data_IF_967578798399
#
_entry.id   IF_967578798399
#
_cell.length_a   1.000
_cell.length_b   1.000
_cell.length_c   1.000
_cell.angle_alpha   90.00
_cell.angle_beta   90.00
_cell.angle_gamma   90.00
#
_symmetry.space_group_name_H-M   'P 1'
#
loop_
_entity.id
_entity.type
_entity.pdbx_description
1 polymer ?
#
# COMPACT_ATOMS: atom_id res chain seq x y z
N UNK A 1 31.21 -33.19 73.47
CA UNK A 1 30.46 -34.34 74.77
C UNK A 1 29.10 -34.64 74.44
N UNK A 2 28.42 -35.55 74.63
CA UNK A 2 27.16 -36.74 74.93
C UNK A 2 26.71 -36.24 74.05
N UNK A 3 25.67 -37.13 73.73
CA UNK A 3 25.11 -38.46 73.81
C UNK A 3 23.85 -38.35 72.23
N UNK A 4 24.09 -39.22 71.30
CA UNK A 4 23.38 -40.57 71.99
C UNK A 4 21.84 -40.93 72.22
N UNK A 5 20.65 -41.58 71.40
CA UNK A 5 20.26 -42.98 70.94
C UNK A 5 19.01 -42.49 70.18
N UNK A 6 19.16 -43.53 69.20
CA UNK A 6 18.42 -44.18 68.78
C UNK A 6 17.19 -44.95 69.48
N UNK A 7 16.16 -44.88 68.15
CA UNK A 7 15.19 -46.65 68.34
C UNK A 7 14.73 -46.56 67.31
N UNK A 8 14.88 -47.28 66.19
CA UNK A 8 13.95 -48.24 65.77
C UNK A 8 12.68 -48.84 65.25
N UNK A 9 12.02 -48.82 64.74
CA UNK A 9 10.24 -48.79 64.39
C UNK A 9 10.36 -49.65 63.07
N UNK A 10 10.01 -51.28 62.36
CA UNK A 10 9.54 -51.63 61.01
C UNK A 10 8.34 -51.59 60.88
N UNK A 11 7.57 -51.25 60.09
CA UNK A 11 6.61 -52.33 59.90
C UNK A 11 5.95 -51.94 58.18
N UNK A 12 6.35 -52.97 57.52
CA UNK A 12 6.05 -53.70 55.85
C UNK A 12 4.97 -53.75 56.03
N UNK A 13 4.11 -52.78 54.68
CA UNK A 13 2.78 -53.09 53.99
C UNK A 13 3.64 -53.11 52.49
N UNK A 14 2.97 -53.83 52.47
CA UNK A 14 2.92 -54.14 50.68
C UNK A 14 1.47 -53.92 50.30
N UNK A 15 1.17 -53.13 49.93
CA UNK A 15 -0.23 -52.62 48.69
C UNK A 15 0.44 -52.50 46.97
N UNK A 16 -0.06 -53.70 46.04
CA UNK A 16 0.36 -53.73 44.82
C UNK A 16 -0.72 -52.36 44.45
N UNK A 17 -0.39 -51.31 43.84
CA UNK A 17 -0.74 -50.54 43.15
C UNK A 17 -1.12 -50.36 41.60
N UNK A 18 -1.43 -50.27 40.90
CA UNK A 18 -1.86 -50.34 39.04
C UNK A 18 -1.07 -49.24 39.08
N UNK A 19 -0.16 -49.43 37.50
CA UNK A 19 0.34 -48.44 37.49
C UNK A 19 -0.22 -48.36 36.22
N UNK A 20 -1.49 -47.50 36.32
CA UNK A 20 -2.08 -46.81 34.94
C UNK A 20 -1.35 -45.72 34.33
N UNK A 21 -0.59 -46.45 32.93
CA UNK A 21 0.40 -45.38 32.30
C UNK A 21 -1.01 -44.70 31.47
N UNK A 22 -1.01 -43.59 32.08
CA UNK A 22 -1.50 -42.01 31.28
C UNK A 22 -0.31 -41.84 30.19
N UNK A 23 -0.43 -42.75 29.61
CA UNK A 23 0.58 -41.84 28.39
C UNK A 23 0.07 -40.31 27.68
N UNK A 24 0.72 -39.17 28.19
CA UNK A 24 0.66 -37.93 28.00
C UNK A 24 1.07 -38.16 26.26
N UNK A 25 -0.29 -38.63 25.40
CA UNK A 25 0.62 -38.16 24.05
C UNK A 25 0.79 -36.35 24.16
N UNK A 26 2.16 -35.86 23.86
CA UNK A 26 2.19 -34.61 23.32
C UNK A 26 1.07 -33.95 22.12
N UNK A 27 0.14 -33.47 22.63
CA UNK A 27 -0.60 -32.88 21.30
C UNK A 27 0.89 -31.88 21.18
N UNK A 28 1.17 -31.91 20.21
CA UNK A 28 2.21 -31.25 19.26
C UNK A 28 1.19 -29.70 19.16
N UNK A 29 1.77 -28.77 19.92
CA UNK A 29 1.01 -27.41 20.02
C UNK A 29 0.45 -27.12 18.53
N UNK A 30 -0.65 -27.12 18.20
CA UNK A 30 -0.89 -26.79 17.19
C UNK A 30 -0.58 -24.96 17.01
N UNK A 31 0.04 -24.62 15.92
CA UNK A 31 0.80 -23.46 15.62
C UNK A 31 -0.67 -22.37 15.27
N UNK A 32 -0.67 -21.77 16.37
CA UNK A 32 -2.01 -20.95 16.60
C UNK A 32 -1.89 -19.84 15.93
N UNK A 33 -1.06 -19.88 15.28
CA UNK A 33 -0.45 -18.79 14.04
C UNK A 33 -0.67 -18.56 12.86
N UNK A 34 -1.27 -17.96 12.04
CA UNK A 34 -1.31 -17.44 10.44
C UNK A 34 -0.15 -16.76 9.94
N UNK A 35 0.37 -17.00 9.55
CA UNK A 35 1.40 -16.19 9.08
C UNK A 35 1.15 -15.25 7.23
N UNK A 36 1.15 -13.89 7.75
CA UNK A 36 1.51 -12.79 6.73
C UNK A 36 2.59 -12.48 6.29
N UNK A 37 2.96 -12.97 4.92
CA UNK A 37 4.36 -12.00 4.43
C UNK A 37 3.85 -10.68 4.31
N UNK A 38 4.91 -9.98 4.53
CA UNK A 38 4.89 -8.32 4.28
C UNK A 38 6.41 -7.73 3.33
N UNK A 39 6.09 -7.81 2.17
CA UNK A 39 7.13 -6.82 1.05
C UNK A 39 6.97 -5.44 1.38
N UNK A 40 8.00 -4.75 2.03
CA UNK A 40 7.63 -3.00 2.85
C UNK A 40 9.33 -2.32 2.36
N UNK A 41 9.14 -1.70 1.56
CA UNK A 41 10.58 -0.91 1.44
C UNK A 41 10.43 0.19 2.71
N UNK A 42 11.00 -0.85 3.92
CA UNK A 42 11.02 -0.04 5.24
C UNK A 42 12.88 0.69 4.93
N UNK A 43 13.83 0.55 3.91
CA UNK A 43 15.44 1.62 3.79
C UNK A 43 15.14 1.45 2.23
N UNK A 44 15.73 2.61 2.03
CA UNK A 44 15.97 3.06 0.81
C UNK A 44 15.11 4.39 0.50
N UNK A 45 15.50 4.79 -1.14
CA UNK A 45 14.13 6.23 -1.51
C UNK A 45 13.11 6.27 -0.76
N UNK A 46 12.45 5.67 -0.69
CA UNK A 46 11.01 5.10 -0.81
C UNK A 46 10.65 4.79 0.79
N UNK A 47 11.56 5.06 1.76
CA UNK A 47 11.50 4.46 2.90
C UNK A 47 10.43 5.27 4.41
N UNK A 48 10.08 6.11 4.09
CA UNK A 48 9.31 7.41 4.79
C UNK A 48 7.71 6.91 4.25
N UNK A 49 7.66 5.77 3.33
CA UNK A 49 6.11 5.49 3.10
C UNK A 49 5.97 3.93 3.83
N UNK A 50 7.07 3.26 3.21
CA UNK A 50 7.27 2.12 3.53
C UNK A 50 6.85 1.92 5.66
N UNK A 51 7.69 3.09 5.99
CA UNK A 51 7.26 2.99 7.46
C UNK A 51 5.95 2.97 7.92
N UNK A 52 5.15 4.26 6.79
CA UNK A 52 3.96 4.26 7.52
C UNK A 52 2.99 3.15 6.88
N UNK A 53 3.68 2.34 6.14
CA UNK A 53 2.23 0.87 5.77
C UNK A 53 2.63 0.05 7.15
N UNK A 54 3.97 -0.43 7.28
CA UNK A 54 4.74 -0.89 8.19
C UNK A 54 3.77 -0.96 9.58
N UNK A 55 3.76 0.65 9.98
CA UNK A 55 2.82 1.18 11.37
C UNK A 55 1.73 0.41 11.28
N UNK A 56 0.70 1.25 10.04
CA UNK A 56 -0.63 0.78 9.69
C UNK A 56 -1.09 -1.07 9.78
N UNK A 57 -0.04 -1.66 9.14
CA UNK A 57 -0.24 -3.21 9.36
C UNK A 57 0.36 -3.76 10.49
N UNK A 58 0.70 -3.24 11.61
CA UNK A 58 1.21 -3.61 12.70
C UNK A 58 -0.38 -3.21 13.83
N UNK A 59 -0.77 -1.87 13.10
CA UNK A 59 -2.12 -1.49 14.21
C UNK A 59 -3.28 -2.67 14.08
N UNK A 60 -3.03 -2.73 12.72
CA UNK A 60 -4.33 -3.53 12.65
C UNK A 60 -4.46 -5.04 12.22
N UNK A 61 -2.86 -5.66 12.37
CA UNK A 61 -2.84 -6.85 13.04
C UNK A 61 -2.78 -7.01 14.39
N UNK A 62 -2.38 -6.34 15.26
CA UNK A 62 -3.09 -5.68 16.99
C UNK A 62 -4.35 -6.11 16.88
N UNK A 63 -5.10 -5.32 16.62
CA UNK A 63 -6.46 -5.08 16.67
C UNK A 63 -7.44 -6.84 16.17
N UNK A 64 -6.82 -6.63 15.32
CA UNK A 64 -7.61 -8.41 15.08
C UNK A 64 -7.15 -9.56 15.64
N UNK A 65 -5.95 -9.16 15.83
CA UNK A 65 -5.45 -10.06 16.97
C UNK A 65 -6.47 -10.31 18.88
N UNK A 66 -6.42 -8.82 19.17
CA UNK A 66 -7.03 -8.60 20.40
C UNK A 66 -8.31 -9.11 20.40
N UNK A 67 -9.46 -8.53 19.30
CA UNK A 67 -10.59 -9.07 19.11
C UNK A 67 -10.43 -10.33 18.85
N UNK A 68 -10.18 -11.18 18.99
CA UNK A 68 -10.00 -12.54 19.03
C UNK A 68 -8.92 -13.45 18.07
N UNK A 69 -8.67 -12.63 17.04
CA UNK A 69 -8.17 -13.14 16.10
C UNK A 69 -8.78 -13.54 14.19
N UNK A 70 -8.30 -14.92 13.88
CA UNK A 70 -8.95 -15.38 12.95
C UNK A 70 -9.42 -16.64 12.92
N UNK A 71 -10.27 -17.57 12.40
CA UNK A 71 -10.35 -18.90 12.37
C UNK A 71 -10.10 -18.92 13.72
N UNK A 72 -11.82 -18.88 14.42
CA UNK A 72 -11.76 -18.91 15.72
C UNK A 72 -10.65 -19.14 16.82
N UNK A 73 -9.93 -17.95 16.58
CA UNK A 73 -8.99 -17.65 17.90
C UNK A 73 -7.72 -17.60 17.27
N UNK A 74 -6.92 -18.08 16.13
CA UNK A 74 -5.56 -17.84 15.43
C UNK A 74 -5.51 -16.34 15.39
N UNK A 75 -4.27 -16.08 15.53
CA UNK A 75 -3.64 -14.96 15.61
C UNK A 75 -2.79 -14.75 13.96
N UNK A 76 -2.87 -13.63 13.79
CA UNK A 76 -2.29 -13.28 12.70
C UNK A 76 -0.31 -12.87 13.04
N UNK A 77 0.13 -13.40 12.58
CA UNK A 77 1.99 -13.06 12.77
C UNK A 77 2.55 -12.47 11.10
N UNK A 78 2.88 -10.82 10.96
CA UNK A 78 3.95 -10.34 10.66
C UNK A 78 4.98 -11.19 10.00
N UNK A 79 5.43 -11.84 8.62
CA UNK A 79 6.93 -11.99 8.08
C UNK A 79 7.05 -10.71 7.18
N UNK A 80 7.44 -9.69 7.95
CA UNK A 80 8.13 -8.61 7.65
C UNK A 80 9.53 -8.95 6.42
N UNK A 81 9.21 -8.63 5.50
CA UNK A 81 10.90 -8.37 4.73
C UNK A 81 11.12 -7.34 4.06
N UNK A 82 12.51 -6.34 4.45
CA UNK A 82 12.72 -4.95 3.51
C UNK A 82 12.94 -5.56 1.89
N UNK A 83 11.90 -5.04 1.07
CA UNK A 83 12.44 -4.77 -0.12
C UNK A 83 13.35 -3.67 -1.02
N UNK A 84 13.74 -3.24 0.44
CA UNK A 84 14.71 -1.34 -0.03
C UNK A 84 13.93 -0.80 -1.54
N UNK A 85 12.74 -1.01 -1.31
CA UNK A 85 12.10 -0.03 -2.50
C UNK A 85 12.62 0.12 -4.18
N UNK A 86 13.19 -1.49 -4.66
CA UNK A 86 13.78 -1.89 -5.54
C UNK A 86 13.52 -3.20 -6.03
N UNK A 87 12.99 -2.89 -7.93
CA UNK A 87 12.58 -4.60 -8.50
C UNK A 87 13.80 -5.66 -7.64
N UNK A 88 15.22 -5.75 -7.38
CA UNK A 88 15.84 -6.64 -7.22
C UNK A 88 15.29 -7.04 -5.99
N UNK A 89 15.01 -5.96 -4.78
CA UNK A 89 15.00 -5.97 -3.55
C UNK A 89 13.77 -7.06 -3.39
N UNK A 90 12.90 -6.35 -4.33
CA UNK A 90 11.45 -7.35 -4.22
C UNK A 90 11.61 -8.73 -4.50
N UNK A 91 12.30 -8.91 -5.45
CA UNK A 91 12.51 -10.26 -5.85
C UNK A 91 13.16 -10.94 -4.51
N UNK A 92 14.22 -10.80 -4.26
CA UNK A 92 14.80 -11.54 -2.49
C UNK A 92 13.55 -11.56 -1.67
N UNK A 93 13.07 -10.50 -1.86
CA UNK A 93 12.15 -10.43 -0.26
C UNK A 93 11.08 -10.97 -0.37
N UNK A 94 10.53 -11.35 -1.30
CA UNK A 94 9.26 -12.17 -2.12
C UNK A 94 9.72 -13.84 -1.83
N UNK A 95 10.87 -14.21 -2.21
CA UNK A 95 11.14 -15.77 -2.08
C UNK A 95 11.86 -15.92 -0.84
N UNK A 96 12.24 -15.05 -0.16
CA UNK A 96 12.76 -15.14 1.27
C UNK A 96 10.90 -15.39 2.24
N UNK A 97 10.38 -14.67 1.77
CA UNK A 97 8.72 -14.42 2.35
C UNK A 97 7.77 -16.03 2.19
N UNK A 98 8.02 -16.45 0.88
CA UNK A 98 7.27 -17.66 0.26
C UNK A 98 8.46 -18.60 0.67
N UNK A 99 9.12 -18.45 1.21
CA UNK A 99 9.88 -19.89 1.92
C UNK A 99 9.33 -20.09 3.31
N UNK A 100 8.58 -19.11 3.91
CA UNK A 100 8.24 -19.20 5.47
C UNK A 100 6.86 -19.64 5.13
N UNK A 101 6.34 -19.95 4.51
CA UNK A 101 4.70 -21.14 4.29
C UNK A 101 4.23 -19.71 4.85
N UNK A 102 3.44 -18.37 4.25
CA UNK A 102 2.71 -17.78 4.29
C UNK A 102 1.42 -17.77 3.76
N UNK A 103 0.35 -17.27 4.43
CA UNK A 103 -0.59 -17.77 3.67
C UNK A 103 -1.35 -16.45 2.72
N UNK A 104 -0.73 -15.88 2.75
CA UNK A 104 -1.04 -14.13 1.87
C UNK A 104 0.14 -13.44 1.79
N UNK A 105 0.48 -12.77 0.89
CA UNK A 105 1.25 -11.42 1.28
C UNK A 105 0.73 -10.28 1.04
N UNK A 106 0.82 -8.79 1.88
CA UNK A 106 0.93 -7.37 1.43
C UNK A 106 2.58 -7.13 0.62
N UNK A 107 2.30 -6.16 -0.09
CA UNK A 107 3.18 -6.08 -0.95
C UNK A 107 3.83 -6.91 -2.06
N UNK A 108 4.21 -6.21 -2.97
CA UNK A 108 4.97 -4.92 -2.71
C UNK A 108 4.34 -4.10 -3.33
N UNK A 109 4.72 -2.88 -2.97
CA UNK A 109 3.92 -1.17 -3.00
C UNK A 109 4.18 -0.97 -4.46
N UNK A 110 5.36 -0.86 -5.40
CA UNK A 110 5.52 0.02 -6.75
C UNK A 110 5.06 -0.97 -7.65
N UNK A 111 4.50 -0.49 -8.51
CA UNK A 111 4.58 -1.12 -10.05
C UNK A 111 5.49 -1.91 -10.21
N UNK A 112 6.72 -1.29 -10.59
CA UNK A 112 8.18 -2.24 -10.89
C UNK A 112 8.29 -3.26 -9.92
N UNK A 113 8.21 -3.25 -9.06
CA UNK A 113 8.70 -4.12 -7.57
C UNK A 113 7.60 -5.13 -7.90
N UNK A 114 6.26 -4.86 -8.16
CA UNK A 114 4.71 -5.78 -8.84
C UNK A 114 4.97 -6.51 -9.77
N UNK A 115 5.29 -5.99 -10.64
CA UNK A 115 5.17 -6.58 -12.03
C UNK A 115 6.84 -7.51 -11.69
N UNK A 116 7.77 -7.38 -11.26
CA UNK A 116 9.27 -8.04 -11.07
C UNK A 116 8.76 -9.18 -10.36
N UNK A 117 8.00 -9.55 -9.46
CA UNK A 117 7.30 -10.11 -8.53
C UNK A 117 6.04 -11.20 -8.90
N UNK A 118 5.58 -10.95 -9.60
CA UNK A 118 4.12 -11.64 -9.93
C UNK A 118 4.29 -12.93 -10.48
N UNK A 119 5.17 -13.59 -11.07
CA UNK A 119 5.60 -14.78 -11.74
C UNK A 119 6.00 -15.56 -10.34
N UNK A 120 6.53 -15.20 -9.64
CA UNK A 120 6.76 -15.68 -8.04
C UNK A 120 5.37 -16.32 -7.18
N UNK A 121 4.89 -14.59 -7.24
CA UNK A 121 3.25 -15.35 -6.29
C UNK A 121 2.41 -16.54 -7.69
N UNK A 122 2.45 -16.58 -8.79
CA UNK A 122 1.36 -17.31 -9.63
C UNK A 122 2.45 -18.83 -9.58
N UNK A 123 3.53 -18.89 -9.11
CA UNK A 123 4.13 -20.13 -9.40
C UNK A 123 3.79 -20.58 -8.05
N UNK A 124 4.36 -19.82 -6.99
CA UNK A 124 4.08 -20.72 -5.43
C UNK A 124 2.24 -20.80 -4.82
N UNK A 125 1.16 -20.18 -5.67
CA UNK A 125 0.40 -19.99 -5.18
C UNK A 125 -0.45 -19.58 -4.20
N UNK A 126 0.46 -18.17 -4.23
CA UNK A 126 -0.13 -17.35 -2.54
C UNK A 126 -0.33 -16.16 -3.06
N UNK A 127 -1.62 -15.39 -2.49
CA UNK A 127 -2.24 -14.55 -3.17
C UNK A 127 -1.33 -13.31 -2.67
N UNK A 128 -1.48 -12.20 -3.43
CA UNK A 128 -0.69 -10.89 -2.90
C UNK A 128 -1.95 -9.96 -2.90
N UNK A 129 -1.50 -9.07 -2.39
CA UNK A 129 -2.25 -7.44 -2.06
C UNK A 129 -1.63 -6.39 -2.44
N UNK A 130 -1.73 -5.56 -3.27
CA UNK A 130 -0.99 -4.33 -3.93
C UNK A 130 -1.86 -3.33 -3.60
N UNK A 131 -1.10 -1.96 -3.56
CA UNK A 131 -1.47 -0.87 -4.40
C UNK A 131 -0.67 0.12 -5.40
N UNK A 132 -0.32 -1.23 -5.90
CA UNK A 132 0.29 -0.55 -7.08
C UNK A 132 -0.23 -0.37 -8.30
N UNK A 133 0.20 0.82 -9.19
CA UNK A 133 -1.25 1.81 -9.82
C UNK A 133 -1.33 1.37 -11.58
N UNK A 134 -0.14 0.54 -11.82
CA UNK A 134 -0.03 0.70 -13.42
C UNK A 134 -1.32 -0.64 -13.88
N UNK A 135 -1.64 0.11 -15.31
CA UNK A 135 -2.65 -0.81 -15.89
C UNK A 135 -2.18 -2.31 -16.68
N UNK A 136 -0.63 -2.04 -16.77
CA UNK A 136 0.26 -3.29 -17.48
C UNK A 136 -0.09 -4.37 -16.00
N UNK A 137 0.21 -4.30 -14.97
CA UNK A 137 -0.19 -5.37 -13.99
C UNK A 137 -0.87 -6.50 -13.94
N UNK A 138 -2.05 -6.08 -15.25
CA UNK A 138 -3.32 -7.11 -15.35
C UNK A 138 -2.86 -7.62 -16.22
N UNK A 139 -1.86 -7.24 -17.53
CA UNK A 139 -1.16 -8.27 -17.97
C UNK A 139 -0.30 -9.50 -18.82
N UNK A 140 -0.63 -10.10 -16.93
CA UNK A 140 -0.01 -10.78 -16.57
C UNK A 140 -0.99 -11.88 -16.44
N UNK A 141 -2.08 -11.88 -16.19
CA UNK A 141 -3.26 -12.52 -16.18
C UNK A 141 -2.97 -13.47 -14.96
N UNK A 142 -2.48 -12.99 -13.76
CA UNK A 142 -2.40 -13.65 -12.75
C UNK A 142 -3.67 -13.84 -11.47
N UNK A 143 -3.79 -14.55 -11.38
CA UNK A 143 -5.29 -14.71 -10.67
C UNK A 143 -5.13 -14.51 -9.04
N UNK A 144 -3.80 -14.48 -8.71
CA UNK A 144 -3.25 -14.03 -6.88
C UNK A 144 -2.37 -12.78 -7.26
N UNK A 145 -3.31 -11.74 -8.13
CA UNK A 145 -3.13 -10.59 -8.02
C UNK A 145 -4.05 -9.76 -7.36
N UNK A 146 -4.34 -9.09 -6.34
CA UNK A 146 -5.08 -8.16 -5.95
C UNK A 146 -4.70 -6.11 -5.63
N UNK A 147 -5.13 -6.08 -6.59
CA UNK A 147 -5.16 -4.30 -6.05
C UNK A 147 -6.06 -3.41 -5.46
N UNK A 148 -5.82 -2.77 -4.34
CA UNK A 148 -6.58 -1.83 -3.50
C UNK A 148 -6.10 -0.44 -3.89
N UNK A 149 -5.73 -0.17 -5.02
CA UNK A 149 -5.55 1.55 -5.81
C UNK A 149 -6.49 1.39 -6.69
N UNK A 150 -6.79 2.84 -7.03
CA UNK A 150 -7.09 3.14 -8.74
C UNK A 150 -5.95 2.97 -9.52
N UNK A 151 -6.16 2.25 -10.76
CA UNK A 151 -5.60 2.07 -11.69
C UNK A 151 -5.07 3.84 -12.28
N UNK A 152 -3.86 4.06 -13.07
CA UNK A 152 -3.19 5.20 -13.69
C UNK A 152 -4.09 4.97 -15.02
N UNK A 153 -4.73 3.76 -15.93
CA UNK A 153 -5.70 3.83 -16.33
C UNK A 153 -6.86 4.14 -16.06
N UNK A 154 -7.44 4.84 -15.31
CA UNK A 154 -8.55 5.65 -15.02
C UNK A 154 -8.28 7.17 -14.28
N UNK A 155 -6.52 6.83 -13.83
CA UNK A 155 -6.08 8.48 -13.16
C UNK A 155 -5.97 9.64 -13.94
N UNK A 156 -5.23 8.87 -14.91
CA UNK A 156 -4.72 9.99 -16.42
C UNK A 156 -6.19 10.54 -16.82
N UNK A 157 -7.18 10.03 -17.24
CA UNK A 157 -8.21 10.73 -18.10
C UNK A 157 -9.33 11.12 -16.76
N UNK A 158 -9.22 11.10 -15.57
CA UNK A 158 -9.70 12.00 -14.72
C UNK A 158 -9.35 13.15 -14.48
N UNK A 159 -7.87 13.00 -13.99
CA UNK A 159 -7.12 14.35 -14.47
C UNK A 159 -7.27 15.27 -15.80
N UNK A 160 -7.14 14.54 -17.20
CA UNK A 160 -7.29 15.26 -18.04
C UNK A 160 -8.65 16.39 -18.67
N UNK A 161 -9.87 15.07 -17.63
CA UNK A 161 -11.34 15.70 -17.81
C UNK A 161 -11.34 16.65 -16.97
N UNK A 162 -10.56 16.90 -15.73
CA UNK A 162 -10.61 17.94 -14.57
C UNK A 162 -10.08 18.70 -15.25
N UNK A 163 -8.55 19.33 -15.84
CA UNK A 163 -7.85 20.14 -16.72
C UNK A 163 -9.12 20.77 -17.33
N UNK A 164 -9.71 19.87 -18.31
CA UNK A 164 -10.18 20.77 -19.18
C UNK A 164 -11.19 21.44 -19.07
N UNK A 165 -12.26 20.79 -17.72
CA UNK A 165 -13.25 21.38 -17.33
C UNK A 165 -12.90 22.80 -16.45
N UNK A 166 -11.94 22.48 -15.03
CA UNK A 166 -11.48 23.48 -14.28
C UNK A 166 -10.58 24.76 -14.69
N UNK A 167 -9.90 24.21 -16.06
CA UNK A 167 -9.16 25.23 -16.81
C UNK A 167 -9.68 25.63 -18.14
N UNK A 168 -10.27 24.63 -18.69
CA UNK A 168 -10.54 24.94 -20.28
C UNK A 168 -8.82 24.26 -21.05
N UNK A 169 -8.32 23.53 -20.81
CA UNK A 169 -7.06 23.37 -20.85
C UNK A 169 -7.03 22.39 -22.84
N UNK A 170 -5.80 22.78 -23.34
CA UNK A 170 -6.00 22.27 -24.69
C UNK A 170 -4.67 21.49 -24.69
N UNK A 171 -3.94 22.27 -24.23
CA UNK A 171 -2.93 21.52 -24.14
C UNK A 171 -2.37 21.49 -23.25
N UNK A 172 -1.83 19.97 -22.75
CA UNK A 172 -1.31 19.34 -21.44
C UNK A 172 -0.06 18.77 -21.85
N UNK A 173 1.42 19.31 -20.89
CA UNK A 173 2.32 19.02 -20.88
C UNK A 173 2.59 17.85 -19.67
N UNK A 174 3.72 17.23 -19.83
CA UNK A 174 3.17 16.15 -18.52
C UNK A 174 5.64 15.34 -18.15
N UNK A 175 5.70 15.65 -16.82
CA UNK A 175 6.96 14.42 -16.80
C UNK A 175 6.47 13.51 -16.20
N UNK A 176 7.12 12.47 -16.24
CA UNK A 176 7.04 11.23 -16.47
C UNK A 176 8.44 10.25 -15.67
N UNK A 177 8.56 9.67 -14.81
CA UNK A 177 9.34 8.85 -14.16
C UNK A 177 9.45 7.50 -15.65
N UNK A 178 10.42 7.17 -16.39
CA UNK A 178 10.76 6.24 -16.85
C UNK A 178 10.29 4.83 -16.50
N UNK A 179 10.28 4.84 -15.75
CA UNK A 179 9.78 3.37 -14.90
C UNK A 179 8.60 2.93 -15.15
N UNK A 180 7.75 1.52 -14.99
CA UNK A 180 7.05 0.72 -15.50
C UNK A 180 5.12 1.54 -14.98
N UNK A 181 5.61 2.49 -13.37
CA UNK A 181 4.79 3.02 -13.27
C UNK A 181 4.42 4.65 -14.09
N UNK A 182 5.27 5.34 -14.22
CA UNK A 182 5.41 6.65 -14.75
C UNK A 182 4.62 6.59 -16.24
N UNK A 183 5.52 5.28 -17.01
CA UNK A 183 5.40 5.00 -18.46
C UNK A 183 3.87 4.40 -18.62
N UNK A 184 3.38 4.06 -17.84
CA UNK A 184 2.34 3.53 -17.91
C UNK A 184 1.23 4.68 -17.67
N UNK A 185 1.64 5.31 -16.77
CA UNK A 185 0.14 6.49 -16.71
C UNK A 185 0.48 7.41 -18.07
N UNK A 186 1.82 7.88 -18.50
CA UNK A 186 1.90 8.81 -19.30
C UNK A 186 1.01 8.23 -20.57
N UNK A 187 1.60 6.85 -20.82
CA UNK A 187 1.10 6.57 -22.14
C UNK A 187 -0.65 6.12 -22.17
N UNK A 188 -1.46 6.06 -20.93
CA UNK A 188 -2.93 5.77 -20.78
C UNK A 188 -3.54 7.68 -20.80
N UNK A 189 -3.15 8.52 -20.31
CA UNK A 189 -3.23 10.18 -20.51
C UNK A 189 -3.03 10.47 -21.42
N UNK A 190 -1.83 10.29 -22.66
CA UNK A 190 -1.88 10.20 -23.74
C UNK A 190 -3.05 9.81 -25.07
N UNK A 191 -2.86 8.53 -24.99
CA UNK A 191 -3.91 7.81 -25.68
C UNK A 191 -5.57 8.67 -25.35
N UNK A 192 -6.05 8.51 -24.32
CA UNK A 192 -7.19 9.47 -23.79
C UNK A 192 -7.30 10.97 -24.03
N UNK A 193 -5.67 12.16 -24.20
CA UNK A 193 -5.55 13.34 -24.88
C UNK A 193 -5.94 13.13 -26.37
N UNK A 194 -5.88 12.38 -26.91
CA UNK A 194 -5.97 11.96 -28.08
C UNK A 194 -7.37 11.64 -28.78
N UNK A 195 -8.23 10.93 -27.96
CA UNK A 195 -9.67 10.08 -28.01
C UNK A 195 -10.48 11.88 -27.90
N UNK A 196 -9.94 12.54 -26.63
CA UNK A 196 -10.70 13.59 -26.32
C UNK A 196 -10.34 15.30 -27.24
N UNK A 197 -9.35 14.76 -28.09
CA UNK A 197 -8.74 16.20 -28.89
C UNK A 197 -8.21 17.09 -27.81
N UNK A 198 -7.43 16.85 -27.24
CA UNK A 198 -6.33 17.50 -26.53
C UNK A 198 -5.17 17.59 -27.01
N UNK A 199 -4.11 18.55 -27.06
CA UNK A 199 -2.77 18.34 -27.17
C UNK A 199 -1.99 17.76 -26.32
N UNK A 200 -1.04 16.95 -26.84
CA UNK A 200 -0.29 16.18 -25.60
C UNK A 200 1.20 16.20 -25.50
N UNK A 201 2.24 16.92 -24.72
CA UNK A 201 3.54 16.41 -25.03
C UNK A 201 4.39 16.03 -23.66
N UNK A 202 5.18 15.16 -23.68
CA UNK A 202 5.69 14.44 -22.29
C UNK A 202 6.96 14.43 -22.63
N UNK A 203 7.90 14.54 -20.81
CA UNK A 203 9.19 14.22 -21.25
C UNK A 203 9.44 13.22 -20.03
N UNK A 204 10.18 12.44 -20.31
CA UNK A 204 10.63 11.60 -19.51
C UNK A 204 11.77 12.01 -18.53
N UNK A 205 12.03 11.63 -17.33
CA UNK A 205 13.07 12.00 -16.24
C UNK A 205 13.48 10.03 -15.98
N UNK A 206 14.47 10.33 -15.08
CA UNK A 206 14.97 8.90 -14.59
C UNK A 206 14.49 9.09 -12.85
N UNK A 207 14.25 7.78 -12.22
CA UNK A 207 13.98 8.06 -10.66
C UNK A 207 15.57 8.34 -9.72
N UNK A 208 15.19 9.26 -9.17
CA UNK A 208 16.87 9.35 -8.08
C UNK A 208 17.35 10.99 -9.23
N UNK A 209 16.80 11.32 -10.33
CA UNK A 209 17.29 12.72 -10.81
C UNK A 209 16.90 13.75 -9.80
N UNK A 210 18.30 14.94 -9.66
CA UNK A 210 17.94 15.60 -8.70
C UNK A 210 17.88 17.12 -9.93
N UNK A 211 17.27 17.25 -11.35
CA UNK A 211 17.40 18.69 -12.09
C UNK A 211 16.59 18.09 -12.88
N UNK A 212 15.84 18.61 -13.03
CA UNK A 212 14.33 18.38 -14.18
C UNK A 212 14.41 19.68 -14.51
N UNK A 213 14.99 21.26 -14.52
CA UNK A 213 15.08 21.93 -15.10
C UNK A 213 15.45 21.90 -17.14
N UNK A 214 15.68 20.71 -17.20
CA UNK A 214 15.88 20.49 -18.91
C UNK A 214 14.66 20.32 -19.51
N UNK A 215 14.06 19.26 -18.83
CA UNK A 215 12.74 19.15 -19.40
C UNK A 215 11.69 19.50 -18.94
N UNK A 216 11.53 20.36 -17.74
CA UNK A 216 10.57 21.44 -17.15
C UNK A 216 10.25 22.91 -18.49
N UNK A 217 11.86 22.91 -19.22
CA UNK A 217 11.98 24.29 -20.04
C UNK A 217 11.49 23.69 -21.21
N UNK A 218 11.97 22.32 -21.61
CA UNK A 218 11.10 22.09 -22.85
C UNK A 218 9.55 22.22 -22.80
N UNK A 219 8.78 21.89 -21.42
CA UNK A 219 7.33 21.87 -21.04
C UNK A 219 7.07 23.65 -21.54
N UNK A 220 7.47 24.34 -20.89
CA UNK A 220 7.55 25.49 -20.76
C UNK A 220 7.37 26.07 -22.18
N UNK A 221 8.66 25.84 -22.99
CA UNK A 221 8.75 26.25 -24.61
C UNK A 221 7.41 25.90 -25.10
N UNK A 222 6.94 24.80 -25.56
CA UNK A 222 5.95 24.12 -25.85
C UNK A 222 4.25 24.62 -25.67
N UNK A 223 4.17 25.83 -24.58
CA UNK A 223 3.52 26.53 -23.76
C UNK A 223 2.10 25.74 -23.57
N UNK A 224 2.45 25.32 -22.66
CA UNK A 224 1.60 23.74 -21.97
C UNK A 224 0.32 25.03 -21.19
N UNK A 225 -0.85 24.72 -21.24
CA UNK A 225 -1.79 25.01 -20.43
C UNK A 225 -2.13 24.61 -18.85
N UNK A 226 -1.72 22.98 -18.80
CA UNK A 226 -1.70 22.66 -17.37
C UNK A 226 -0.50 21.76 -17.78
N UNK A 227 0.14 21.47 -16.22
CA UNK A 227 1.32 20.38 -16.38
C UNK A 227 1.07 19.20 -15.82
N UNK A 228 1.03 17.93 -15.96
CA UNK A 228 0.97 16.69 -15.19
C UNK A 228 2.40 16.53 -14.86
N UNK A 229 2.30 15.39 -13.66
CA UNK A 229 3.67 14.78 -13.58
C UNK A 229 3.12 13.40 -13.02
N UNK A 230 3.68 12.49 -13.24
CA UNK A 230 3.64 10.97 -13.38
C UNK A 230 5.29 10.91 -12.00
N UNK A 231 5.56 10.85 -11.24
CA UNK A 231 6.47 10.77 -10.22
C UNK A 231 6.21 10.25 -8.70
N UNK A 232 7.26 9.49 -8.34
CA UNK A 232 7.26 9.51 -6.60
C UNK A 232 7.58 10.45 -5.68
N UNK A 233 7.49 9.99 -4.52
CA UNK A 233 7.54 10.82 -3.26
C UNK A 233 8.66 12.26 -3.59
N UNK A 234 9.72 11.64 -3.76
CA UNK A 234 10.91 12.47 -3.79
C UNK A 234 11.10 13.67 -5.07
N UNK A 235 10.47 12.98 -6.49
CA UNK A 235 10.43 13.48 -7.66
C UNK A 235 9.34 14.78 -7.71
N UNK A 236 8.13 14.47 -7.05
CA UNK A 236 7.02 15.14 -7.18
C UNK A 236 7.34 17.06 -6.35
N UNK A 237 8.21 16.39 -5.49
CA UNK A 237 8.55 17.97 -4.52
C UNK A 237 9.44 18.60 -5.14
N UNK A 238 10.41 18.34 -6.30
CA UNK A 238 11.62 18.25 -7.03
C UNK A 238 10.38 18.91 -7.88
N UNK A 239 9.52 18.24 -8.96
CA UNK A 239 9.26 19.02 -9.61
C UNK A 239 7.88 20.61 -9.34
N UNK A 240 7.35 20.51 -8.12
CA UNK A 240 6.82 21.55 -7.72
C UNK A 240 7.76 22.77 -7.65
N UNK A 241 8.94 22.54 -6.43
CA UNK A 241 9.99 23.82 -6.51
C UNK A 241 10.53 24.26 -7.85
N UNK A 242 11.05 23.15 -8.66
CA UNK A 242 11.47 23.70 -10.18
C UNK A 242 10.78 24.79 -10.68
N UNK A 243 9.31 24.03 -11.06
CA UNK A 243 8.31 24.93 -11.51
C UNK A 243 7.99 26.34 -10.79
N UNK A 244 7.98 26.50 -9.84
CA UNK A 244 8.53 27.62 -9.48
C UNK A 244 9.85 28.59 -9.91
N UNK A 245 10.66 28.06 -9.88
CA UNK A 245 11.83 28.88 -10.08
C UNK A 245 12.01 29.04 -11.15
N UNK A 246 11.61 28.09 -11.95
CA UNK A 246 11.29 28.49 -13.56
C UNK A 246 10.46 29.62 -14.22
N UNK A 247 9.65 29.94 -13.00
CA UNK A 247 8.66 31.02 -13.14
C UNK A 247 7.18 30.30 -14.08
N UNK A 248 7.04 28.98 -13.35
CA UNK A 248 6.06 28.25 -14.24
C UNK A 248 4.63 28.22 -13.42
N UNK A 249 4.92 28.60 -11.87
CA UNK A 249 4.21 28.78 -10.61
C UNK A 249 2.95 29.05 -10.92
N UNK A 250 2.24 29.85 -12.11
CA UNK A 250 0.79 30.17 -12.36
C UNK A 250 0.49 29.31 -13.27
N UNK A 251 0.98 28.42 -13.70
CA UNK A 251 0.32 27.28 -14.65
C UNK A 251 -0.03 26.23 -13.76
N UNK A 252 -1.04 25.61 -13.60
CA UNK A 252 -2.00 24.69 -12.68
C UNK A 252 -1.05 23.15 -13.07
N UNK A 253 -0.65 22.89 -11.96
CA UNK A 253 0.09 21.45 -11.91
C UNK A 253 -0.88 20.41 -11.32
N UNK A 254 -0.99 19.60 -11.85
CA UNK A 254 -1.75 18.33 -11.54
C UNK A 254 -0.77 17.25 -11.04
N UNK A 255 -0.27 16.61 -9.90
CA UNK A 255 0.22 15.80 -9.83
C UNK A 255 -0.51 14.09 -9.24
N UNK A 256 0.72 13.17 -9.03
CA UNK A 256 0.10 11.91 -8.69
C UNK A 256 -0.19 12.17 -6.97
N UNK A 257 -0.81 10.78 -6.35
CA UNK A 257 -1.07 11.15 -5.00
C UNK A 257 0.07 11.17 -4.44
N UNK A 258 1.77 10.94 -4.85
CA UNK A 258 2.75 11.33 -4.30
C UNK A 258 2.62 13.00 -3.67
N UNK A 259 2.23 13.86 -4.22
CA UNK A 259 1.65 15.25 -4.07
C UNK A 259 0.86 15.05 -2.99
N UNK A 260 -0.05 14.27 -2.16
CA UNK A 260 -0.73 14.57 -1.32
C UNK A 260 -0.17 14.19 0.02
N UNK A 261 1.12 13.33 0.29
CA UNK A 261 1.84 13.08 1.11
C UNK A 261 2.74 13.91 1.73
N UNK A 262 2.51 14.11 2.93
CA UNK A 262 3.04 15.21 3.85
C UNK A 262 4.74 15.05 3.71
N UNK A 263 5.65 14.31 3.88
CA UNK A 263 6.93 13.81 3.35
C UNK A 263 7.15 14.47 2.09
N UNK A 264 6.30 14.70 0.93
CA UNK A 264 6.10 15.11 -0.35
C UNK A 264 5.95 17.08 0.13
N UNK A 265 4.88 17.06 0.38
CA UNK A 265 4.89 18.54 0.72
C UNK A 265 5.48 19.53 1.36
N UNK A 266 5.60 19.44 2.71
CA UNK A 266 6.69 19.35 3.70
C UNK A 266 7.89 19.86 3.18
N UNK A 267 8.63 19.49 2.40
CA UNK A 267 9.97 19.91 1.30
C UNK A 267 9.18 21.44 0.45
N UNK A 268 8.00 21.71 0.37
CA UNK A 268 7.96 22.86 -0.75
C UNK A 268 7.25 24.07 0.27
N UNK A 269 7.69 24.65 -0.16
CA UNK A 269 6.85 26.35 0.58
C UNK A 269 5.31 26.22 0.17
N UNK A 270 4.66 27.06 1.03
CA UNK A 270 2.77 27.14 0.63
C UNK A 270 3.11 28.22 -0.61
N UNK A 271 2.86 29.04 -1.09
CA UNK A 271 3.76 29.48 -1.87
C UNK A 271 3.28 28.61 -3.11
N UNK A 272 4.67 27.62 -3.33
CA UNK A 272 4.94 26.45 -4.63
C UNK A 272 3.65 25.50 -4.45
N UNK A 273 3.00 25.15 -3.97
CA UNK A 273 1.90 24.61 -3.83
C UNK A 273 0.30 25.24 -4.31
N UNK A 274 0.71 26.23 -4.68
CA UNK A 274 -0.51 27.23 -4.69
C UNK A 274 -0.85 26.78 -6.01
N UNK A 275 -1.83 26.27 -6.62
CA UNK A 275 -2.53 26.08 -7.80
C UNK A 275 -1.88 24.54 -8.16
N UNK A 276 -1.66 23.98 -7.08
CA UNK A 276 -1.31 22.59 -7.43
C UNK A 276 -2.39 21.38 -6.48
N UNK A 277 -2.95 20.37 -7.86
CA UNK A 277 -3.53 19.74 -7.43
C UNK A 277 -3.00 17.76 -7.36
N UNK A 278 -3.45 16.96 -6.30
CA UNK A 278 -3.20 16.11 -6.35
C UNK A 278 -3.97 14.83 -6.57
N UNK A 279 -4.00 13.89 -7.21
CA UNK A 279 -4.71 12.73 -7.76
C UNK A 279 -4.47 11.59 -6.91
N UNK A 280 -5.66 11.61 -6.33
CA UNK A 280 -5.53 10.18 -4.69
C UNK A 280 -6.39 9.57 -4.87
N UNK A 281 -6.41 8.62 -4.22
CA UNK A 281 -7.67 7.84 -4.16
C UNK A 281 -7.74 7.29 -2.89
N UNK A 282 -7.31 8.52 -1.95
CA UNK A 282 -7.54 8.55 -0.49
C UNK A 282 -7.60 9.96 -0.39
N UNK A 283 -8.92 10.71 1.11
CA UNK A 283 -9.23 11.32 1.58
C UNK A 283 -9.59 11.52 3.10
N UNK A 284 -8.95 11.72 3.92
CA UNK A 284 -9.68 11.41 5.41
C UNK A 284 -10.59 12.54 5.59
N UNK A 285 -11.95 11.76 5.31
CA UNK A 285 -13.13 12.07 5.74
C UNK A 285 -13.00 11.19 6.87
N UNK A 286 -13.45 12.63 7.86
CA UNK A 286 -14.01 12.66 9.30
C UNK A 286 -15.20 12.19 9.65
N UNK A 287 -16.28 12.52 9.02
CA UNK A 287 -17.34 12.00 8.47
C UNK A 287 -17.66 10.58 8.58
N UNK A 288 -16.71 9.64 8.17
CA UNK A 288 -16.89 8.42 8.50
C UNK A 288 -16.36 7.92 9.67
N UNK A 289 -16.81 7.27 10.82
CA UNK A 289 -16.97 6.99 11.85
C UNK A 289 -15.55 5.63 11.43
N UNK A 290 -15.38 4.65 10.54
CA UNK A 290 -14.23 3.74 10.65
C UNK A 290 -13.01 4.71 10.47
N UNK A 291 -12.97 5.58 9.72
CA UNK A 291 -12.04 6.46 9.11
C UNK A 291 -11.79 7.24 10.65
N UNK A 292 -12.68 7.92 10.65
CA UNK A 292 -11.78 8.98 12.39
C UNK A 292 -11.83 7.58 13.41
N UNK A 293 -11.97 6.60 13.75
CA UNK A 293 -11.41 6.09 14.78
C UNK A 293 -9.70 4.97 14.10
N UNK A 294 -9.90 4.80 12.99
CA UNK A 294 -8.00 4.82 12.30
C UNK A 294 -7.50 6.01 12.48
N UNK A 295 -7.79 7.28 11.85
CA UNK A 295 -7.45 8.24 12.19
C UNK A 295 -6.96 8.82 13.56
N UNK A 296 -7.77 8.57 14.50
CA UNK A 296 -7.63 8.57 16.45
C UNK A 296 -5.85 7.73 16.61
N UNK A 297 -6.58 6.42 16.49
CA UNK A 297 -5.30 5.52 16.98
C UNK A 297 -4.18 5.32 16.36
N UNK A 298 -4.05 5.81 15.42
CA UNK A 298 -2.97 6.00 14.14
C UNK A 298 -1.99 7.03 14.75
N UNK A 299 -3.02 8.21 15.19
CA UNK A 299 -2.06 9.71 15.61
C UNK A 299 -2.12 9.03 16.80
N UNK A 300 -2.39 8.57 17.92
CA UNK A 300 -2.20 8.51 19.00
C UNK A 300 -1.05 7.76 19.57
N UNK A 301 -1.05 6.78 18.39
CA UNK A 301 0.22 5.42 18.85
C UNK A 301 1.52 6.58 18.34
N UNK A 302 2.19 7.04 17.30
CA UNK A 302 2.81 7.62 16.33
C UNK A 302 2.88 9.01 16.12
N UNK A 303 1.93 9.30 16.59
CA UNK A 303 2.17 10.97 16.34
C UNK A 303 2.37 11.43 15.22
N UNK A 304 1.60 10.93 14.32
CA UNK A 304 1.87 11.46 12.79
C UNK A 304 0.18 11.30 12.39
N UNK A 305 -0.19 11.88 11.55
CA UNK A 305 -1.18 11.82 10.46
C UNK A 305 -1.45 10.78 9.63
N UNK A 306 -2.36 10.69 9.21
CA UNK A 306 -2.97 8.99 8.80
C UNK A 306 -2.60 9.52 6.90
N UNK A 307 -1.91 9.25 6.42
CA UNK A 307 -1.52 9.27 4.87
C UNK A 307 -2.40 8.23 3.92
N UNK A 308 -2.39 8.07 2.54
CA UNK A 308 -2.72 7.42 1.75
C UNK A 308 -2.29 5.96 2.19
N UNK A 309 -0.53 5.36 1.98
CA UNK A 309 0.00 4.75 2.26
C UNK A 309 -0.69 3.77 3.55
N UNK A 310 -0.72 4.13 4.63
CA UNK A 310 -0.88 3.71 6.28
C UNK A 310 -2.63 3.69 5.87
N UNK A 311 -3.33 4.36 4.95
CA UNK A 311 -4.76 3.64 5.24
C UNK A 311 -5.00 2.73 4.58
N UNK A 312 -4.54 2.71 2.82
CA UNK A 312 -4.54 1.47 1.74
C UNK A 312 -4.11 0.55 3.15
N UNK A 313 -2.60 0.45 3.26
CA UNK A 313 -2.10 -1.13 4.30
C UNK A 313 -2.83 -1.64 5.38
N UNK A 314 -3.53 -0.40 5.87
CA UNK A 314 -4.49 -0.54 7.28
C UNK A 314 -5.52 -1.91 6.56
N UNK A 315 -6.26 -0.82 5.67
CA UNK A 315 -7.22 -1.77 4.81
C UNK A 315 -6.81 -3.34 4.45
N UNK A 316 -5.77 -3.31 3.77
CA UNK A 316 -5.13 -4.82 2.91
C UNK A 316 -5.23 -5.56 4.63
N UNK A 317 -4.75 -5.35 5.25
CA UNK A 317 -4.45 -6.51 6.26
C UNK A 317 -5.92 -7.03 6.94
N UNK A 318 -6.80 -5.87 7.17
CA UNK A 318 -8.42 -6.23 7.45
C UNK A 318 -8.95 -6.92 6.30
N UNK A 319 -8.52 -6.55 5.00
CA UNK A 319 -9.21 -7.42 4.19
C UNK A 319 -8.62 -8.58 3.62
N UNK A 320 -7.10 -9.07 3.67
CA UNK A 320 -6.57 -10.77 3.90
C UNK A 320 -7.22 -11.26 5.17
N UNK A 321 -7.09 -10.62 6.59
CA UNK A 321 -7.82 -11.44 7.52
C UNK A 321 -9.65 -11.38 7.37
N UNK A 322 -10.48 -10.35 7.22
CA UNK A 322 -11.66 -10.82 6.68
C UNK A 322 -11.88 -12.29 5.66
N UNK A 323 -10.87 -12.07 4.57
CA UNK A 323 -10.52 -13.41 3.12
C UNK A 323 -10.27 -14.90 3.70
N UNK A 324 -9.61 -14.82 5.25
CA UNK A 324 -9.33 -15.77 5.51
C UNK A 324 -10.55 -16.15 6.86
N UNK A 325 -10.70 -15.46 7.22
CA UNK A 325 -12.28 -15.74 7.60
C UNK A 325 -13.67 -16.11 6.91
N UNK A 326 -13.53 -15.65 5.86
CA UNK A 326 -14.85 -15.95 4.74
C UNK A 326 -14.13 -17.26 4.44
N UNK A 327 -13.01 -17.42 3.93
CA UNK A 327 -12.51 -19.01 3.14
C UNK A 327 -12.61 -20.16 4.19
N UNK A 328 -12.66 -20.02 5.56
CA UNK A 328 -12.84 -20.84 6.76
C UNK A 328 -11.92 -21.44 6.80
N UNK A 329 -10.11 -21.03 6.31
CA UNK A 329 -9.00 -21.53 5.67
C UNK A 329 -7.84 -20.77 6.13
N UNK A 330 -6.85 -21.29 6.34
CA UNK A 330 -5.12 -20.69 6.21
C UNK A 330 -4.97 -21.09 4.70
N UNK A 331 -5.29 -21.65 4.22
CA UNK A 331 -4.75 -22.24 2.41
C UNK A 331 -4.63 -20.92 1.85
N UNK A 332 -3.33 -20.92 1.03
CA UNK A 332 -3.20 -19.61 0.25
C UNK A 332 -4.60 -19.52 -0.79
N UNK A 333 -4.72 -20.67 -1.68
CA UNK A 333 -5.94 -21.15 -2.83
C UNK A 333 -7.25 -20.54 -2.69
N UNK A 334 -7.62 -20.95 -1.12
CA UNK A 334 -9.03 -20.71 -0.68
C UNK A 334 -9.35 -19.11 0.09
N UNK A 335 -7.95 -18.30 0.35
CA UNK A 335 -8.04 -17.40 0.54
C UNK A 335 -7.76 -16.25 -0.39
N UNK A 336 -7.53 -16.78 -1.78
CA UNK A 336 -7.27 -16.18 -3.01
C UNK A 336 -8.86 -16.12 -3.46
N UNK A 337 -9.41 -17.31 -3.79
CA UNK A 337 -11.01 -17.14 -3.98
C UNK A 337 -11.62 -16.15 -2.98
N UNK A 338 -11.52 -16.36 -1.82
CA UNK A 338 -12.40 -15.34 -1.35
C UNK A 338 -11.99 -14.44 -1.40
N UNK A 339 -10.43 -13.65 -2.01
CA UNK A 339 -10.55 -12.39 -2.11
C UNK A 339 -11.12 -12.06 -3.32
N UNK A 340 -10.81 -12.98 -4.34
CA UNK A 340 -12.29 -12.55 -5.91
C UNK A 340 -13.13 -12.49 -5.83
N UNK A 341 -13.92 -13.19 -4.58
CA UNK A 341 -15.09 -12.77 -3.95
C UNK A 341 -15.52 -11.96 -3.17
N UNK A 342 -14.52 -11.00 -3.23
CA UNK A 342 -14.94 -9.66 -2.13
C UNK A 342 -16.05 -9.23 -2.80
N UNK A 343 -17.25 -8.44 -1.87
CA UNK A 343 -18.41 -7.36 -1.88
C UNK A 343 -18.50 -6.87 -0.97
N UNK A 344 -18.71 -5.73 -1.37
CA UNK A 344 -19.00 -4.71 0.02
C UNK A 344 -18.59 -5.04 0.93
N UNK A 345 -17.10 -5.06 1.22
CA UNK A 345 -16.23 -5.02 2.28
C UNK A 345 -15.79 -3.06 2.71
N UNK A 346 -16.26 -3.28 4.05
CA UNK A 346 -16.34 -2.04 4.67
C UNK A 346 -14.52 -1.74 4.70
N UNK A 347 -14.07 -0.81 3.99
CA UNK A 347 -12.90 0.10 4.21
C UNK A 347 -13.48 0.96 4.83
N UNK A 348 -11.61 1.59 5.85
CA UNK A 348 -11.64 3.04 5.95
C UNK A 348 -12.04 4.00 5.39
N UNK A 349 -11.65 4.08 3.77
CA UNK A 349 -12.03 5.25 2.44
C UNK A 349 -13.11 4.79 1.49
N UNK A 350 -14.20 3.69 2.49
CA UNK A 350 -15.29 3.40 1.32
C UNK A 350 -15.59 1.97 1.27
N UNK A 351 -16.43 1.71 0.28
CA UNK A 351 -16.79 -0.43 0.55
C UNK A 351 -15.82 -0.55 -0.68
N UNK A 352 -15.77 -1.82 -0.20
CA UNK A 352 -14.56 -2.00 -1.78
C UNK A 352 -15.24 -3.57 -2.20
N UNK A 353 -15.25 -3.58 -3.67
CA UNK A 353 -15.81 -4.76 -4.46
C UNK A 353 -14.57 -4.87 -5.04
N UNK A 354 -14.88 -6.75 -5.34
CA UNK A 354 -13.38 -7.34 -6.47
C UNK A 354 -13.55 -7.77 -7.66
N UNK A 355 -13.61 -6.64 -8.89
CA UNK A 355 -13.63 -7.12 -9.98
C UNK A 355 -13.05 -8.54 -10.67
N UNK A 356 -13.12 -8.89 -11.58
CA UNK A 356 -13.13 -10.19 -12.18
C UNK A 356 -11.14 -10.11 -12.81
N UNK A 357 -11.09 -9.44 -12.42
CA UNK A 357 -9.10 -8.86 -12.92
C UNK A 357 -8.50 -8.66 -11.31
N UNK A 358 -9.46 -8.81 -10.48
CA UNK A 358 -8.68 -8.69 -8.96
C UNK A 358 -8.39 -7.31 -8.54
N UNK A 359 -9.35 -6.42 -9.13
CA UNK A 359 -9.14 -4.87 -8.96
C UNK A 359 -10.02 -4.45 -7.32
N UNK A 360 -9.76 -4.02 -6.79
CA UNK A 360 -10.95 -3.69 -5.75
C UNK A 360 -10.97 -1.84 -5.51
N UNK A 361 -12.06 -1.88 -6.51
CA UNK A 361 -12.48 -0.14 -6.75
C UNK A 361 -12.44 0.63 -5.93
N UNK A 362 -12.04 1.86 -5.48
CA UNK A 362 -11.82 2.90 -4.62
C UNK A 362 -12.28 3.92 -5.29
N UNK A 363 -12.65 5.00 -4.42
CA UNK A 363 -13.29 6.37 -5.29
C UNK A 363 -11.51 7.40 -5.60
N UNK A 364 -11.76 8.20 -6.65
CA UNK A 364 -10.85 8.60 -7.17
C UNK A 364 -11.04 10.11 -6.83
N UNK A 365 -10.08 10.79 -6.30
CA UNK A 365 -10.33 12.43 -5.81
C UNK A 365 -8.98 13.46 -6.70
N UNK A 366 -9.32 14.48 -6.65
CA UNK A 366 -8.79 15.90 -6.88
C UNK A 366 -8.31 16.61 -5.91
N UNK A 367 -7.32 16.46 -4.77
CA UNK A 367 -7.29 17.22 -4.39
C UNK A 367 -6.65 18.95 -4.54
N UNK A 368 -6.92 19.88 -3.90
CA UNK A 368 -6.28 21.01 -4.36
C UNK A 368 -5.70 21.66 -2.94
N UNK A 369 -4.51 22.36 -3.11
CA UNK A 369 -4.03 22.63 -1.71
C UNK A 369 -4.15 24.12 -1.67
N UNK A 370 -4.56 25.15 -0.54
CA UNK A 370 -4.66 25.67 -0.07
C UNK A 370 -3.62 26.56 0.12
N UNK A 371 -3.62 27.98 0.67
CA UNK A 371 -2.11 28.95 1.16
C UNK A 371 -1.96 28.15 2.18
N UNK A 372 -2.56 26.90 3.13
CA UNK A 372 -1.44 26.80 4.41
C UNK A 372 -1.23 25.44 4.47
N UNK A 373 -0.96 24.66 3.35
CA UNK A 373 -0.42 23.18 2.75
C UNK A 373 -1.65 22.52 3.53
N UNK A 374 -3.08 22.85 3.56
CA UNK A 374 -4.09 22.20 3.78
C UNK A 374 -4.51 21.58 2.31
N UNK A 375 -5.12 20.54 1.90
CA UNK A 375 -6.23 19.86 0.88
C UNK A 375 -7.54 19.55 1.06
N UNK A 376 -8.43 20.35 0.42
CA UNK A 376 -9.77 19.79 0.15
C UNK A 376 -9.87 19.15 -1.28
N UNK A 377 -10.96 18.38 -1.50
CA UNK A 377 -11.60 17.83 -2.63
C UNK A 377 -12.18 19.22 -3.93
N UNK A 378 -11.38 19.03 -4.52
CA UNK A 378 -11.43 20.24 -5.96
C UNK A 378 -12.54 19.16 -6.67
N UNK A 379 -12.46 17.86 -7.15
CA UNK A 379 -13.38 16.91 -7.45
C UNK A 379 -13.77 15.58 -6.99
#
# INVERSE_FOLDING_TARGET
MRKMKKVLGVLLSVCLGISTLSGCGGAGAKDDTIKIGVSNMVTGPLAAGGIRMKQAITLAFEEINESGGVLDGKKLKMVLVDDTGTPTGAINAVNKILGENVSAVIGPHTSPMSSATQELFRKAGVPFVTAATSPKLLDANNPYFFRISVSDGAVGPAMVDFAKEKFGAKKIAALYDTDDYGLAADNATKNYCEEVGIEYYSEGFTTGDKDLTSQLSKLKNWGADVVFDFSHDAEAALIVRQLDELGMGDIPHIGPNALAQSQTYDLCDAKQLQGTYASTDFYADETNELMKKFLDKFKKRWNVDVERYAAMYYTAAYLVADAINRAGSDDPEKIRQALSETSDFQAVFGNLNCSEQGELNTNLYILEFDGEKKMSIAK
#
